data_IF_030787402695
#
_entry.id   IF_030787402695
#
_cell.length_a   1.000
_cell.length_b   1.000
_cell.length_c   1.000
_cell.angle_alpha   90.00
_cell.angle_beta   90.00
_cell.angle_gamma   90.00
#
_symmetry.space_group_name_H-M   'P 1'
#
loop_
_entity.id
_entity.type
_entity.pdbx_description
1 polymer ?
#
# COMPACT_ATOMS: atom_id res chain seq x y z
N UNK A 1 -0.96 1.91 -6.19
CA UNK A 1 -1.34 0.42 -6.22
C UNK A 1 -2.37 0.10 -4.79
N UNK A 2 -1.71 0.36 -3.58
CA UNK A 2 -2.60 -0.51 -2.89
C UNK A 2 -3.62 -0.10 -2.13
N UNK A 3 -4.09 1.09 -2.37
CA UNK A 3 -5.41 2.01 -2.19
C UNK A 3 -6.35 1.04 -3.23
N UNK A 4 -6.15 0.55 -4.59
CA UNK A 4 -6.86 -0.23 -4.63
C UNK A 4 -7.74 -1.03 -4.48
N UNK A 5 -6.80 -1.84 -3.19
CA UNK A 5 -7.15 -2.90 -2.11
C UNK A 5 -8.54 -2.38 -1.68
N UNK A 6 -8.68 -1.20 -1.03
CA UNK A 6 -9.68 -0.44 -0.40
C UNK A 6 -10.91 -0.37 -1.32
N UNK A 7 -10.46 -0.58 -2.03
CA UNK A 7 -11.97 -0.17 -3.17
C UNK A 7 -12.82 -0.86 -2.75
N UNK A 8 -12.65 -2.54 -2.71
CA UNK A 8 -14.06 -3.06 -2.21
C UNK A 8 -14.95 -2.84 -1.15
N UNK A 9 -14.35 -1.65 -0.42
CA UNK A 9 -15.02 -1.09 0.89
C UNK A 9 -15.80 0.02 -0.11
N UNK A 10 -17.40 0.21 -0.27
CA UNK A 10 -18.14 0.77 -0.78
C UNK A 10 -17.25 2.47 -1.24
N UNK A 11 -17.49 3.04 0.25
CA UNK A 11 -16.66 4.12 0.78
C UNK A 11 -15.67 4.65 0.00
N UNK A 12 -14.92 3.54 -0.13
CA UNK A 12 -13.44 4.23 -1.19
C UNK A 12 -13.66 3.34 -2.91
N UNK A 13 -14.73 2.92 -3.26
CA UNK A 13 -14.92 2.53 -4.64
C UNK A 13 -14.92 3.58 -5.74
N UNK A 14 -15.09 4.68 -4.91
CA UNK A 14 -15.03 6.10 -5.94
C UNK A 14 -13.41 6.41 -6.64
N UNK A 15 -12.61 6.01 -5.47
CA UNK A 15 -10.76 6.02 -6.09
C UNK A 15 -11.23 4.96 -7.67
N UNK A 16 -12.07 4.32 -8.40
CA UNK A 16 -12.34 3.31 -9.43
C UNK A 16 -12.96 3.56 -10.60
N UNK A 17 -13.70 5.09 -10.22
CA UNK A 17 -14.62 5.57 -11.24
C UNK A 17 -14.00 5.72 -12.39
N UNK A 18 -13.92 5.25 -13.55
CA UNK A 18 -13.30 5.53 -14.80
C UNK A 18 -12.55 4.57 -15.22
N UNK A 19 -12.14 3.48 -14.14
CA UNK A 19 -12.03 2.00 -14.78
C UNK A 19 -12.25 1.26 -16.07
N UNK A 20 -13.61 1.71 -16.10
CA UNK A 20 -14.46 0.67 -17.29
C UNK A 20 -13.65 1.70 -18.28
N UNK A 21 -13.01 2.63 -18.83
CA UNK A 21 -12.16 3.01 -19.74
C UNK A 21 -10.67 2.57 -19.75
N UNK A 22 -10.57 2.00 -18.62
CA UNK A 22 -9.11 1.47 -18.56
C UNK A 22 -8.66 -0.17 -19.45
N UNK A 23 -7.46 -0.30 -20.07
CA UNK A 23 -7.54 -1.42 -20.68
C UNK A 23 -6.96 -2.39 -19.62
N UNK A 24 -6.09 -2.30 -18.47
CA UNK A 24 -6.00 -3.18 -17.86
C UNK A 24 -5.91 -2.82 -15.72
N UNK A 25 -5.96 -3.32 -15.28
CA UNK A 25 -6.23 -2.77 -13.41
C UNK A 25 -5.07 -4.18 -12.83
N UNK A 26 -4.24 -3.32 -12.18
CA UNK A 26 -3.65 -4.24 -11.32
C UNK A 26 -3.98 -4.06 -9.60
N UNK A 27 -3.88 -5.13 -9.16
CA UNK A 27 -3.83 -5.08 -7.74
C UNK A 27 -2.81 -5.99 -6.92
N UNK A 28 -2.22 -5.61 -5.84
CA UNK A 28 -1.29 -6.51 -4.94
C UNK A 28 -2.34 -7.22 -3.67
N UNK A 29 -2.84 -8.48 -3.80
CA UNK A 29 -3.29 -8.84 -2.95
C UNK A 29 -2.44 -8.81 -1.07
N UNK A 30 -0.78 -9.28 -1.83
CA UNK A 30 -0.24 -8.93 -0.71
C UNK A 30 0.32 -7.77 -0.02
N UNK A 31 -0.22 -6.76 -0.14
CA UNK A 31 -0.47 -5.61 0.24
C UNK A 31 -0.92 -5.02 1.18
N UNK A 32 -2.33 -5.48 0.98
CA UNK A 32 -2.95 -4.93 1.63
C UNK A 32 -4.56 -5.58 1.72
N UNK A 33 -4.24 -7.44 1.46
CA UNK A 33 -5.31 -8.35 1.52
C UNK A 33 -4.43 -9.47 1.73
N UNK A 34 -4.26 -9.94 3.10
CA UNK A 34 -3.74 -10.68 4.22
C UNK A 34 -2.90 -11.83 3.84
N UNK A 35 -2.49 -11.70 2.01
CA UNK A 35 -2.25 -12.90 1.62
C UNK A 35 -0.42 -12.29 1.54
N UNK A 36 0.13 -13.40 2.17
CA UNK A 36 1.34 -13.74 1.75
C UNK A 36 2.17 -12.99 0.35
N UNK A 37 3.22 -12.49 -0.15
CA UNK A 37 3.98 -12.62 -0.83
C UNK A 37 4.42 -13.61 -1.44
N UNK A 38 4.26 -13.76 -2.80
CA UNK A 38 4.08 -12.81 -4.10
C UNK A 38 2.60 -13.07 -4.57
N UNK A 39 1.53 -12.27 -4.51
CA UNK A 39 0.55 -12.03 -5.15
C UNK A 39 0.21 -11.12 -6.11
N UNK A 40 -0.08 -11.07 -7.23
CA UNK A 40 -0.31 -10.29 -7.64
C UNK A 40 -1.77 -10.46 -8.66
N UNK A 41 -3.19 -10.02 -8.93
CA UNK A 41 -4.18 -9.67 -9.79
C UNK A 41 -4.19 -8.98 -10.70
N UNK A 42 -4.31 -9.36 -12.03
CA UNK A 42 -4.16 -8.41 -13.39
C UNK A 42 -5.51 -8.61 -13.63
N UNK A 43 -6.46 -7.98 -14.11
CA UNK A 43 -7.37 -7.62 -15.05
C UNK A 43 -7.11 -6.86 -16.55
N UNK A 44 -7.16 -7.40 -17.55
CA UNK A 44 -7.34 -7.17 -18.66
C UNK A 44 -8.82 -6.91 -19.63
N UNK A 45 -9.17 -6.23 -20.44
CA UNK A 45 -10.34 -5.52 -21.14
C UNK A 45 -10.24 -6.56 -22.15
N UNK A 46 -9.20 -6.98 -23.03
CA UNK A 46 -8.98 -7.73 -23.82
C UNK A 46 -7.90 -8.60 -24.21
N UNK A 47 -8.43 -9.92 -23.54
CA UNK A 47 -7.12 -11.10 -23.21
C UNK A 47 -6.13 -11.40 -24.51
N UNK A 48 -6.75 -11.40 -25.57
CA UNK A 48 -6.37 -11.53 -26.78
C UNK A 48 -4.96 -10.78 -26.52
N UNK A 49 -4.72 -9.58 -26.40
CA UNK A 49 -3.36 -8.90 -26.38
C UNK A 49 -2.16 -9.41 -25.47
N UNK A 50 -2.54 -9.87 -24.40
CA UNK A 50 -1.55 -10.87 -24.20
C UNK A 50 -1.04 -12.27 -24.38
N UNK A 51 -1.94 -13.14 -25.54
CA UNK A 51 -2.00 -13.74 -26.18
C UNK A 51 -1.08 -13.80 -27.62
N UNK A 52 -1.63 -12.70 -28.16
CA UNK A 52 -1.04 -12.49 -29.25
C UNK A 52 1.01 -11.99 -28.98
N UNK A 53 1.09 -11.52 -28.09
CA UNK A 53 2.40 -10.69 -27.35
C UNK A 53 3.64 -11.89 -26.77
N UNK A 54 2.60 -13.10 -26.33
CA UNK A 54 3.34 -13.58 -25.72
C UNK A 54 2.97 -15.22 -25.92
N UNK A 55 2.27 -15.84 -26.74
CA UNK A 55 2.00 -16.69 -27.25
C UNK A 55 3.19 -17.76 -27.94
N UNK A 56 3.81 -18.89 -27.38
CA UNK A 56 4.52 -19.68 -27.83
C UNK A 56 4.06 -20.77 -28.14
N UNK A 57 3.91 -21.20 -29.29
CA UNK A 57 3.14 -22.41 -29.67
C UNK A 57 4.19 -23.48 -29.77
N UNK A 58 4.26 -24.32 -29.10
CA UNK A 58 4.92 -25.69 -29.23
C UNK A 58 4.64 -27.18 -29.53
N UNK A 59 4.77 -28.05 -30.19
CA UNK A 59 3.82 -29.09 -30.33
C UNK A 59 3.93 -30.15 -28.97
N UNK A 60 5.04 -29.97 -28.18
CA UNK A 60 4.97 -30.74 -27.02
C UNK A 60 3.71 -29.95 -25.68
N UNK A 61 3.50 -28.51 -26.30
CA UNK A 61 3.03 -28.05 -25.14
C UNK A 61 0.99 -28.14 -25.92
N UNK A 62 0.65 -28.74 -26.77
CA UNK A 62 -0.40 -28.82 -27.07
C UNK A 62 -1.57 -29.30 -26.53
N UNK A 63 -2.67 -28.34 -25.47
CA UNK A 63 -3.49 -28.94 -25.57
C UNK A 63 -4.34 -29.59 -26.19
N UNK A 64 -4.77 -31.22 -25.44
CA UNK A 64 -5.46 -31.68 -27.00
C UNK A 64 -7.20 -32.44 -26.17
N UNK A 65 -7.11 -31.08 -25.47
CA UNK A 65 -8.76 -30.96 -24.77
C UNK A 65 -9.94 -30.40 -25.39
N UNK A 66 -10.70 -31.52 -25.71
CA UNK A 66 -11.91 -31.14 -26.13
C UNK A 66 -12.34 -29.60 -25.99
N UNK A 67 -12.18 -29.02 -25.45
CA UNK A 67 -12.47 -27.09 -25.37
C UNK A 67 -11.38 -26.44 -26.17
N UNK A 68 -10.72 -27.22 -26.33
CA UNK A 68 -9.49 -26.75 -27.41
C UNK A 68 -10.05 -26.23 -28.76
N UNK A 69 -10.71 -27.42 -29.10
CA UNK A 69 -10.99 -27.47 -30.15
C UNK A 69 -12.51 -26.62 -30.91
N UNK A 70 -12.63 -25.22 -31.60
CA UNK A 70 -14.06 -24.64 -31.93
C UNK A 70 -14.86 -25.10 -31.91
N UNK A 71 -15.31 -26.44 -31.81
CA UNK A 71 -16.36 -27.52 -32.20
C UNK A 71 -17.45 -28.02 -31.57
N UNK A 72 -17.22 -27.31 -29.78
CA UNK A 72 -17.97 -28.00 -28.80
C UNK A 72 -18.88 -26.66 -27.87
N UNK A 73 -19.55 -26.37 -27.83
CA UNK A 73 -19.97 -25.44 -26.89
C UNK A 73 -19.69 -25.19 -24.99
N UNK A 74 -18.69 -25.27 -25.37
CA UNK A 74 -17.79 -25.58 -23.93
C UNK A 74 -16.91 -24.20 -24.03
N UNK A 75 -16.82 -23.60 -23.00
CA UNK A 75 -16.13 -22.19 -22.84
C UNK A 75 -14.26 -22.89 -22.81
N UNK A 76 -13.75 -22.44 -23.75
CA UNK A 76 -12.34 -22.33 -23.75
C UNK A 76 -11.36 -22.47 -22.59
N UNK A 77 -10.61 -23.05 -22.56
CA UNK A 77 -9.50 -23.60 -21.53
C UNK A 77 -8.53 -22.45 -21.81
N UNK A 78 -8.39 -21.37 -20.78
CA UNK A 78 -7.38 -20.63 -20.85
C UNK A 78 -5.90 -21.19 -20.38
N UNK A 79 -4.81 -20.73 -21.16
CA UNK A 79 -3.89 -21.35 -20.90
C UNK A 79 -2.84 -20.22 -20.07
N UNK A 80 -2.41 -19.93 -19.14
CA UNK A 80 -2.63 -18.81 -18.05
C UNK A 80 -0.88 -18.97 -18.73
N UNK A 81 -0.18 -19.93 -19.36
CA UNK A 81 0.89 -19.47 -19.78
C UNK A 81 1.31 -18.17 -20.77
N UNK A 82 0.40 -17.98 -21.21
CA UNK A 82 0.34 -16.86 -22.47
C UNK A 82 -0.07 -15.63 -21.75
N UNK A 83 -0.19 -15.57 -20.42
CA UNK A 83 -0.88 -14.58 -19.88
C UNK A 83 0.19 -13.93 -18.82
N UNK A 84 1.41 -14.36 -19.14
CA UNK A 84 2.54 -14.48 -18.15
C UNK A 84 4.07 -14.33 -19.11
N UNK A 85 5.00 -13.78 -18.42
CA UNK A 85 6.30 -14.17 -19.25
C UNK A 85 7.17 -15.37 -18.80
N UNK A 86 6.74 -15.95 -18.05
CA UNK A 86 7.04 -17.32 -17.51
C UNK A 86 6.12 -18.56 -18.22
N UNK A 87 6.81 -19.57 -18.27
CA UNK A 87 5.92 -20.93 -18.75
C UNK A 87 5.73 -21.34 -17.09
N UNK A 88 6.23 -21.67 -16.43
CA UNK A 88 6.38 -22.50 -15.23
C UNK A 88 5.37 -21.38 -13.90
N UNK A 89 4.21 -21.66 -13.75
CA UNK A 89 3.21 -20.90 -12.40
C UNK A 89 3.16 -22.06 -11.20
N UNK A 90 3.32 -21.90 -10.20
CA UNK A 90 3.01 -22.00 -8.94
C UNK A 90 1.08 -21.74 -9.16
N UNK A 91 0.39 -22.48 -8.19
CA UNK A 91 -0.35 -22.24 -8.06
C UNK A 91 -1.06 -21.13 -6.34
N UNK A 92 -0.92 -19.74 -7.06
CA UNK A 92 -0.75 -18.83 -6.43
C UNK A 92 -2.58 -18.70 -5.98
N UNK A 93 -3.21 -18.85 -6.77
CA UNK A 93 -4.92 -18.58 -6.61
C UNK A 93 -5.28 -19.43 -5.30
N UNK A 94 -4.23 -20.31 -4.66
CA UNK A 94 -5.01 -21.52 -3.71
C UNK A 94 -5.00 -20.78 -2.46
N UNK A 95 -4.22 -19.70 -2.24
CA UNK A 95 -3.67 -18.69 -0.55
C UNK A 95 -5.13 -17.75 -0.88
N UNK A 96 -4.91 -17.02 -1.85
CA UNK A 96 -6.41 -16.18 -1.90
C UNK A 96 -7.43 -16.90 -1.99
N UNK A 97 -7.57 -17.89 -2.63
CA UNK A 97 -8.87 -18.16 -2.22
C UNK A 97 -9.04 -18.37 -0.73
N UNK A 98 -8.24 -19.21 -0.11
CA UNK A 98 -8.26 -19.38 1.28
C UNK A 98 -8.01 -18.22 2.18
N UNK A 99 -7.79 -17.52 1.92
CA UNK A 99 -8.07 -15.71 2.37
C UNK A 99 -9.32 -15.41 2.28
N UNK A 100 -10.20 -15.16 1.11
CA UNK A 100 -11.07 -14.92 1.23
C UNK A 100 -12.24 -15.82 1.69
N UNK A 101 -12.15 -17.12 1.88
CA UNK A 101 -13.03 -17.81 2.02
C UNK A 101 -12.93 -17.99 3.69
N UNK A 102 -11.45 -17.84 4.11
CA UNK A 102 -11.27 -17.42 5.87
C UNK A 102 -12.31 -16.45 6.46
N UNK A 103 -11.66 -15.71 5.34
CA UNK A 103 -12.45 -14.03 6.02
C UNK A 103 -13.40 -13.15 5.58
N UNK A 104 -14.12 -13.77 4.64
CA UNK A 104 -15.33 -13.36 4.14
C UNK A 104 -14.72 -11.94 3.15
N UNK A 105 -16.09 -11.66 2.50
CA UNK A 105 -16.37 -10.23 2.18
C UNK A 105 -16.31 -8.96 3.61
N UNK A 106 -17.21 -9.44 4.41
CA UNK A 106 -17.18 -8.11 5.46
C UNK A 106 -15.81 -8.78 6.66
N UNK A 107 -15.54 -9.64 6.39
CA UNK A 107 -14.16 -9.60 7.35
C UNK A 107 -13.01 -8.78 6.72
N UNK A 108 -12.90 -8.77 5.29
CA UNK A 108 -11.35 -8.19 4.63
C UNK A 108 -11.65 -6.58 4.64
N UNK A 109 -13.23 -6.06 5.03
CA UNK A 109 -13.70 -4.86 4.40
C UNK A 109 -13.41 -4.41 6.03
N UNK A 110 -13.48 -4.77 7.16
CA UNK A 110 -13.44 -4.72 8.58
C UNK A 110 -11.75 -4.59 8.87
N UNK A 111 -11.17 -5.78 8.00
CA UNK A 111 -9.50 -4.97 8.10
C UNK A 111 -9.19 -4.07 7.36
N UNK A 112 -9.63 -3.15 6.28
CA UNK A 112 -9.04 -2.55 5.82
C UNK A 112 -9.65 -0.87 6.72
N UNK A 113 -11.04 -1.29 7.19
CA UNK A 113 -11.36 0.27 7.67
C UNK A 113 -10.98 0.41 8.97
N UNK A 114 -10.72 -0.91 9.53
CA UNK A 114 -9.62 -0.60 11.05
C UNK A 114 -8.70 0.06 10.86
N UNK A 115 -7.65 -0.35 9.38
CA UNK A 115 -6.60 0.00 9.49
C UNK A 115 -6.28 1.93 8.92
N UNK A 116 -7.29 2.24 8.03
CA UNK A 116 -7.79 3.28 7.79
C UNK A 116 -8.44 4.22 9.15
N UNK A 117 -9.00 3.84 9.91
CA UNK A 117 -9.22 4.39 11.42
C UNK A 117 -7.96 4.98 12.15
N UNK A 118 -7.18 3.56 12.31
CA UNK A 118 -5.75 3.60 12.96
C UNK A 118 -5.66 4.71 12.24
N UNK A 119 -4.94 4.97 11.27
CA UNK A 119 -4.56 6.15 10.16
C UNK A 119 -5.11 7.45 10.66
N UNK A 120 -6.94 7.63 10.57
CA UNK A 120 -6.85 8.65 10.68
C UNK A 120 -7.10 9.35 12.10
N UNK A 121 -6.91 7.89 13.78
CA UNK A 121 -6.43 8.90 14.57
C UNK A 121 -5.12 9.01 14.74
N UNK A 122 -4.32 8.70 13.90
CA UNK A 122 -2.83 8.86 14.17
C UNK A 122 -2.70 10.52 13.37
N UNK A 123 -3.29 10.54 12.11
CA UNK A 123 -3.42 11.80 11.62
C UNK A 123 -3.88 12.70 12.40
N UNK A 124 -5.17 12.88 13.01
CA UNK A 124 -5.66 13.72 14.55
C UNK A 124 -4.47 14.19 15.21
N UNK A 125 -3.30 13.08 15.41
CA UNK A 125 -2.21 13.37 16.57
C UNK A 125 -1.39 13.62 16.75
N UNK A 126 -1.23 13.63 14.49
CA UNK A 126 -0.30 14.84 14.36
C UNK A 126 -0.66 16.01 14.35
N UNK A 127 -2.02 16.21 13.83
CA UNK A 127 -2.47 17.75 13.94
C UNK A 127 -2.73 18.79 15.11
N UNK A 128 -2.81 17.65 16.46
CA UNK A 128 -2.70 18.67 17.59
C UNK A 128 -1.30 19.04 17.70
N UNK A 129 -0.39 18.64 17.15
CA UNK A 129 0.91 18.89 17.86
C UNK A 129 1.32 19.83 16.98
N UNK A 130 1.72 21.46 16.84
CA UNK A 130 2.00 22.48 16.20
C UNK A 130 3.50 22.38 15.39
N UNK A 131 4.01 21.64 15.78
CA UNK A 131 5.46 21.20 15.29
C UNK A 131 5.65 20.32 14.33
N UNK A 132 4.42 19.90 13.95
CA UNK A 132 4.39 18.97 12.81
C UNK A 132 3.20 20.03 11.52
N UNK A 133 3.21 19.30 11.01
CA UNK A 133 2.57 19.62 9.85
C UNK A 133 1.95 18.17 8.41
N UNK A 134 0.64 17.87 8.17
CA UNK A 134 0.19 17.16 6.99
C UNK A 134 0.43 18.14 5.67
N UNK A 135 1.75 17.07 5.23
CA UNK A 135 1.73 18.15 3.65
C UNK A 135 0.69 17.27 3.12
N UNK A 136 0.49 16.66 2.77
CA UNK A 136 -0.98 15.68 1.89
C UNK A 136 -2.38 15.17 2.57
N UNK A 137 -3.28 15.54 2.54
CA UNK A 137 -4.81 14.75 2.64
C UNK A 137 -4.21 13.47 3.27
N UNK A 138 -4.77 12.72 4.08
CA UNK A 138 -4.66 11.43 4.00
C UNK A 138 -5.43 10.56 3.21
N UNK A 139 -4.57 9.73 2.57
CA UNK A 139 -5.40 8.78 1.26
C UNK A 139 -5.64 7.22 2.00
N UNK A 140 -6.57 6.66 2.23
CA UNK A 140 -6.50 4.94 2.88
C UNK A 140 -5.37 5.32 4.24
N UNK A 141 -4.80 4.37 4.41
CA UNK A 141 -4.33 4.08 5.81
C UNK A 141 -2.86 4.31 5.39
N UNK A 142 -2.12 5.64 4.65
CA UNK A 142 -1.12 6.64 4.57
C UNK A 142 -1.45 8.11 5.27
N UNK A 143 -0.19 8.46 6.22
CA UNK A 143 -0.53 9.68 6.21
C UNK A 143 1.06 10.09 6.24
N UNK A 144 0.93 11.14 5.50
CA UNK A 144 2.37 12.37 4.92
C UNK A 144 2.33 13.21 5.47
N UNK A 145 3.57 13.32 6.82
CA UNK A 145 3.47 14.18 7.63
C UNK A 145 5.28 15.12 7.45
N UNK A 146 5.81 16.41 7.93
CA UNK A 146 6.59 16.50 8.07
C UNK A 146 6.96 17.57 9.92
N UNK A 147 7.86 17.74 10.53
CA UNK A 147 8.30 18.54 10.90
C UNK A 147 8.21 19.78 10.38
N UNK A 148 7.59 20.90 11.37
CA UNK A 148 7.88 22.10 10.50
C UNK A 148 9.01 22.82 10.36
N UNK A 149 10.11 23.27 9.92
CA UNK A 149 11.37 23.98 9.92
C UNK A 149 11.46 25.45 10.62
N UNK A 150 12.20 25.36 11.23
CA UNK A 150 12.10 26.82 11.74
C UNK A 150 12.85 27.64 11.36
N UNK A 151 13.59 27.61 10.54
CA UNK A 151 14.20 28.45 9.46
C UNK A 151 13.93 27.70 7.66
N UNK A 152 13.69 28.50 6.70
CA UNK A 152 13.17 27.64 5.53
C UNK A 152 14.50 26.93 4.90
N UNK A 153 15.97 27.05 5.54
CA UNK A 153 16.95 26.76 5.13
C UNK A 153 16.82 25.02 5.42
N UNK A 154 16.26 25.04 6.32
CA UNK A 154 16.29 23.80 6.77
C UNK A 154 15.79 21.90 6.85
N UNK A 155 15.03 22.54 6.09
CA UNK A 155 13.84 21.42 5.73
C UNK A 155 14.04 20.41 5.60
N UNK A 156 15.40 19.79 5.12
CA UNK A 156 15.89 18.53 4.98
C UNK A 156 16.75 17.47 6.05
N UNK A 157 17.04 18.59 7.24
CA UNK A 157 17.65 17.94 8.08
C UNK A 157 17.15 16.79 9.30
N UNK A 158 15.72 17.58 9.52
CA UNK A 158 14.88 17.87 10.47
C UNK A 158 14.06 16.51 10.27
N UNK A 159 13.92 15.38 9.30
CA UNK A 159 12.90 14.32 9.12
C UNK A 159 13.70 13.33 9.25
N UNK A 160 15.18 12.90 9.90
CA UNK A 160 15.54 11.45 10.22
C UNK A 160 14.96 11.07 11.05
N UNK A 161 13.47 10.66 11.18
CA UNK A 161 12.59 9.66 11.33
C UNK A 161 13.15 8.28 10.84
N UNK A 162 13.32 7.21 11.64
CA UNK A 162 13.50 5.56 11.32
C UNK A 162 11.96 5.29 10.53
N UNK A 163 11.50 6.17 9.88
CA UNK A 163 9.99 5.86 9.14
C UNK A 163 10.69 5.84 7.45
N UNK A 164 9.79 5.31 6.53
CA UNK A 164 10.58 5.60 5.04
C UNK A 164 9.93 7.16 4.80
N UNK A 165 10.79 7.67 4.09
CA UNK A 165 10.97 9.07 3.59
C UNK A 165 10.37 9.03 2.31
N UNK A 166 9.84 10.16 2.22
CA UNK A 166 9.71 10.62 0.35
C UNK A 166 9.83 11.64 0.35
N UNK A 167 10.14 12.61 -0.84
CA UNK A 167 9.87 13.66 -1.68
C UNK A 167 8.76 13.87 -2.14
N UNK A 168 7.73 14.94 -1.82
CA UNK A 168 6.93 15.58 -3.03
C UNK A 168 6.96 17.03 -2.90
N UNK A 169 6.99 17.18 -4.34
CA UNK A 169 7.13 18.76 -4.57
C UNK A 169 8.78 19.50 -4.28
N UNK A 170 8.99 18.72 -4.06
CA UNK A 170 10.83 19.01 -3.47
C UNK A 170 10.82 18.89 -1.71
N UNK A 171 9.66 18.58 -1.27
CA UNK A 171 9.71 18.59 0.09
C UNK A 171 9.90 17.06 0.83
N UNK A 172 10.64 17.17 1.57
CA UNK A 172 10.65 16.20 2.37
C UNK A 172 9.70 15.82 3.28
N UNK A 173 9.15 14.43 3.27
CA UNK A 173 7.97 14.34 4.12
C UNK A 173 8.28 12.91 4.63
N UNK A 174 8.16 12.38 5.73
CA UNK A 174 7.89 11.12 6.65
C UNK A 174 6.44 10.35 6.00
N UNK A 175 6.48 9.35 5.81
CA UNK A 175 5.16 8.32 5.11
C UNK A 175 5.26 7.45 6.42
N UNK A 176 4.11 7.47 6.78
CA UNK A 176 3.46 6.14 7.96
C UNK A 176 1.97 5.81 7.03
N UNK A 177 2.73 4.15 7.00
CA UNK A 177 1.66 3.43 6.19
C UNK A 177 1.09 2.19 7.51
N UNK A 178 -0.06 2.65 7.96
CA UNK A 178 -0.72 1.51 8.70
C UNK A 178 -1.26 0.22 7.55
N UNK A 179 -1.04 -0.71 8.71
CA UNK A 179 -1.35 -1.94 7.15
C UNK A 179 -0.57 -3.03 7.89
N UNK A 180 0.34 -3.72 8.81
CA UNK A 180 0.47 -4.96 9.16
C UNK A 180 -0.64 -5.38 10.12
N UNK A 181 -0.07 -6.38 9.64
CA UNK A 181 -1.88 -7.58 10.13
C UNK A 181 -1.74 -7.39 12.06
N UNK A 182 -0.33 -7.24 12.29
CA UNK A 182 -0.38 -7.31 14.12
C UNK A 182 -0.16 -5.56 14.75
N UNK A 183 -0.73 -4.80 14.01
CA UNK A 183 -0.73 -3.65 14.23
C UNK A 183 -1.72 -2.99 15.18
N UNK A 184 -2.81 -2.76 16.36
CA UNK A 184 -3.17 -2.61 16.97
C UNK A 184 -3.19 -0.89 17.73
N UNK A 185 -4.53 -0.46 18.34
CA UNK A 185 -4.10 0.76 18.74
C UNK A 185 -3.07 1.86 19.37
N UNK A 186 -2.73 0.74 20.33
CA UNK A 186 -1.03 0.33 21.25
C UNK A 186 -0.60 1.14 20.49
N UNK A 187 -0.21 0.27 19.32
CA UNK A 187 0.70 0.70 18.50
C UNK A 187 0.92 1.86 18.08
N UNK A 188 -0.38 2.63 17.63
CA UNK A 188 -0.52 4.22 17.26
C UNK A 188 0.12 4.94 18.51
N UNK A 189 0.06 4.73 19.21
CA UNK A 189 0.46 5.43 20.77
C UNK A 189 1.60 5.27 21.00
N UNK A 190 2.23 4.52 20.89
CA UNK A 190 3.47 4.14 21.42
C UNK A 190 4.51 4.40 20.05
N UNK A 191 3.88 4.74 19.03
CA UNK A 191 4.42 5.58 17.44
C UNK A 191 4.20 7.25 17.97
N UNK A 192 3.35 7.53 18.43
CA UNK A 192 3.11 9.02 18.64
C UNK A 192 4.33 9.19 19.61
N UNK A 193 4.24 8.66 20.94
CA UNK A 193 5.67 9.15 21.77
C UNK A 193 6.76 8.91 21.32
N UNK A 194 7.44 7.90 20.58
CA UNK A 194 8.32 7.91 20.04
C UNK A 194 8.56 9.11 18.78
N UNK A 195 7.63 9.55 18.30
CA UNK A 195 7.82 10.67 17.21
C UNK A 195 7.66 12.02 17.77
N UNK A 196 7.60 12.14 19.02
CA UNK A 196 7.45 13.53 20.03
C UNK A 196 8.13 13.07 20.38
N UNK A 197 9.28 12.50 21.10
CA UNK A 197 10.59 12.24 21.52
C UNK A 197 11.60 12.23 20.64
N UNK A 198 11.65 11.90 19.79
CA UNK A 198 12.23 12.22 18.72
C UNK A 198 12.69 13.50 17.92
N UNK A 199 11.51 14.11 17.84
CA UNK A 199 11.19 15.87 17.67
C UNK A 199 11.78 16.73 18.48
N UNK A 200 11.15 16.27 19.71
CA UNK A 200 11.91 16.98 20.97
C UNK A 200 13.62 17.13 21.05
N UNK A 201 14.51 15.45 21.01
CA UNK A 201 15.79 15.89 20.84
C UNK A 201 16.47 16.41 19.78
N UNK A 202 15.85 16.34 18.72
CA UNK A 202 15.76 17.19 17.21
C UNK A 202 15.87 18.98 17.31
N UNK A 203 15.00 19.24 18.06
CA UNK A 203 14.93 20.46 18.30
C UNK A 203 15.65 21.07 19.38
N UNK A 204 15.90 20.27 20.91
CA UNK A 204 17.36 20.37 21.69
C UNK A 204 18.25 20.76 20.72
N UNK A 205 18.79 19.93 20.11
CA UNK A 205 20.25 19.57 19.47
C UNK A 205 19.75 21.28 18.39
N UNK A 206 18.70 21.71 17.74
CA UNK A 206 19.01 22.81 17.59
C UNK A 206 19.30 24.49 17.89
N UNK A 207 18.82 24.39 19.50
CA UNK A 207 18.87 25.42 20.73
C UNK A 207 21.15 25.81 20.14
N UNK A 208 20.89 26.78 20.21
CA UNK A 208 22.29 27.65 20.41
C UNK A 208 23.45 27.62 21.67
N UNK A 209 24.27 26.79 21.38
CA UNK A 209 25.36 26.10 22.20
C UNK A 209 25.28 27.56 23.52
N UNK A 210 25.08 28.88 23.49
CA UNK A 210 24.28 29.60 25.19
C UNK A 210 23.61 28.96 26.08
N UNK A 211 22.13 28.03 25.67
CA UNK A 211 21.95 27.63 26.44
C UNK A 211 21.92 26.04 27.02
N UNK A 212 22.48 25.48 26.70
CA UNK A 212 22.82 23.78 26.64
C UNK A 212 23.12 23.83 28.16
N UNK A 213 24.23 24.80 28.86
CA UNK A 213 25.05 25.06 29.65
C UNK A 213 23.77 24.68 31.38
N UNK A 214 22.76 25.50 30.55
CA UNK A 214 21.95 25.93 32.14
C UNK A 214 21.00 24.76 32.03
N UNK A 215 20.78 23.65 31.27
CA UNK A 215 19.70 22.68 31.74
C UNK A 215 20.32 21.43 32.23
N UNK A 216 21.65 21.37 32.00
CA UNK A 216 22.45 20.06 32.92
C UNK A 216 22.66 20.38 33.81
N UNK A 217 22.80 21.68 34.66
CA UNK A 217 22.95 21.79 36.10
C UNK A 217 22.04 21.73 36.92
N UNK A 218 21.03 21.38 36.74
CA UNK A 218 19.40 21.41 37.51
C UNK A 218 18.95 19.51 37.28
#
# INVERSE_FOLDING_TARGET
QAYRSACICPEFRHYLNGVELADSVSLNPHKWFLTNMDCGCLWVKHSSFLVDSQSTKSDIMRNRSPASSTSTNVAPVIDYKDWQIALSRRFKALKLWTVIRKHGYSGLMYHIRSDVNMAKRFEAMVAKDERFETVEPRKCALVCFRLKPKRESDGSELNQLSLTQATLGGVYVIRCSIGTTLTQDRHIDDLRKLIQEKADRLLLLQEPENTRDYLLTL
#
